data_IF_609604842844
#
_entry.id   IF_609604842844
#
_cell.length_a   1.000
_cell.length_b   1.000
_cell.length_c   1.000
_cell.angle_alpha   90.00
_cell.angle_beta   90.00
_cell.angle_gamma   90.00
#
_symmetry.space_group_name_H-M   'P 1'
#
loop_
_entity.id
_entity.type
_entity.pdbx_description
1 polymer ?
#
# COMPACT_ATOMS: atom_id res chain seq x y z
N UNK A 1 -2.42 -45.21 11.04
CA UNK A 1 -2.42 -44.46 12.17
C UNK A 1 -1.25 -43.45 11.42
N UNK A 2 -0.09 -43.73 11.12
CA UNK A 2 1.18 -42.88 10.63
C UNK A 2 0.62 -41.11 9.77
N UNK A 3 -0.65 -41.35 9.55
CA UNK A 3 -0.96 -40.05 8.36
C UNK A 3 -1.27 -38.93 9.57
N UNK A 4 -2.31 -39.58 10.65
CA UNK A 4 -2.82 -38.97 11.65
C UNK A 4 -1.82 -38.45 12.72
N UNK A 5 -0.90 -39.52 12.74
CA UNK A 5 0.30 -39.06 14.01
C UNK A 5 1.15 -37.75 13.22
N UNK A 6 1.45 -37.48 11.73
CA UNK A 6 2.09 -36.67 11.04
C UNK A 6 1.04 -35.65 11.23
N UNK A 7 0.34 -35.28 10.88
CA UNK A 7 -1.05 -34.58 10.61
C UNK A 7 -0.41 -33.87 12.16
N UNK A 8 -0.69 -34.48 13.71
CA UNK A 8 -0.41 -34.07 14.85
C UNK A 8 0.57 -33.76 14.95
N UNK A 9 1.91 -34.33 14.55
CA UNK A 9 2.63 -33.62 14.71
C UNK A 9 3.58 -32.47 14.02
N UNK A 10 2.11 -32.08 12.58
CA UNK A 10 2.74 -30.77 12.37
C UNK A 10 1.77 -29.42 12.94
N UNK A 11 1.02 -30.04 14.33
CA UNK A 11 0.54 -28.81 15.02
C UNK A 11 1.80 -28.44 15.95
N UNK A 12 2.85 -28.87 16.08
CA UNK A 12 3.95 -28.94 16.82
C UNK A 12 4.03 -29.70 17.92
N UNK A 13 3.40 -31.06 18.04
CA UNK A 13 3.35 -31.79 18.85
C UNK A 13 3.91 -33.26 18.81
N UNK A 14 5.78 -33.29 18.54
CA UNK A 14 6.65 -34.15 17.99
C UNK A 14 7.11 -34.91 19.72
N UNK A 15 6.63 -36.19 19.73
CA UNK A 15 6.79 -37.07 20.69
C UNK A 15 8.67 -37.80 20.37
N UNK A 16 9.08 -36.70 20.97
CA UNK A 16 10.61 -37.14 20.02
C UNK A 16 11.06 -38.76 21.02
N UNK A 17 10.91 -38.59 22.20
CA UNK A 17 11.47 -39.02 23.23
C UNK A 17 10.82 -40.70 23.56
N UNK A 18 9.60 -40.67 23.10
CA UNK A 18 8.62 -42.17 22.84
C UNK A 18 8.88 -42.38 21.68
N UNK A 19 9.37 -41.86 20.78
CA UNK A 19 9.03 -42.29 19.03
C UNK A 19 11.11 -42.58 18.78
N UNK A 20 11.70 -41.98 18.82
CA UNK A 20 12.96 -42.13 18.52
C UNK A 20 13.86 -42.01 19.35
N UNK A 21 14.18 -41.80 20.56
CA UNK A 21 15.01 -41.76 21.80
C UNK A 21 14.65 -43.16 22.22
N UNK A 22 13.52 -43.43 22.79
CA UNK A 22 13.15 -44.86 23.34
C UNK A 22 13.64 -46.21 22.51
N UNK A 23 13.31 -46.51 21.13
CA UNK A 23 13.76 -47.09 20.27
C UNK A 23 15.25 -47.44 19.97
N UNK A 24 16.06 -46.26 19.94
CA UNK A 24 17.41 -46.37 19.65
C UNK A 24 18.25 -46.66 20.70
N UNK A 25 18.15 -46.48 22.31
CA UNK A 25 18.56 -47.15 23.34
C UNK A 25 18.05 -48.43 23.93
N UNK A 26 16.83 -48.99 23.65
CA UNK A 26 16.16 -49.87 24.58
C UNK A 26 16.32 -51.24 23.46
N UNK A 27 17.40 -51.99 23.24
CA UNK A 27 17.51 -52.84 22.57
C UNK A 27 17.30 -54.38 23.02
N UNK A 28 15.96 -54.57 23.96
CA UNK A 28 15.80 -55.43 24.84
C UNK A 28 14.42 -56.54 23.97
N UNK A 29 14.30 -57.35 23.87
CA UNK A 29 13.84 -58.56 22.96
C UNK A 29 12.19 -58.51 23.24
N UNK A 30 11.84 -57.74 23.87
CA UNK A 30 10.13 -57.94 24.21
C UNK A 30 9.56 -56.91 23.21
N UNK A 31 9.69 -55.76 22.84
CA UNK A 31 9.33 -54.61 22.18
C UNK A 31 9.84 -54.59 21.01
N UNK A 32 9.30 -55.20 19.75
CA UNK A 32 8.82 -54.85 17.99
C UNK A 32 9.46 -53.78 17.72
N UNK A 33 10.08 -52.45 18.61
CA UNK A 33 10.18 -51.10 18.40
C UNK A 33 12.05 -51.18 17.86
N UNK A 34 12.43 -51.80 17.27
CA UNK A 34 13.52 -51.52 16.39
C UNK A 34 13.74 -50.55 15.33
N UNK A 35 14.50 -49.70 15.37
CA UNK A 35 14.27 -48.64 14.29
C UNK A 35 15.51 -49.20 13.84
N UNK A 36 15.29 -49.63 12.74
CA UNK A 36 16.00 -50.40 11.12
C UNK A 36 17.43 -49.15 10.51
N UNK A 37 16.96 -48.17 10.23
CA UNK A 37 17.72 -47.29 9.86
C UNK A 37 17.61 -45.59 10.84
N UNK A 38 18.62 -45.82 11.66
CA UNK A 38 18.88 -44.17 12.71
C UNK A 38 19.22 -43.22 11.93
N UNK A 39 20.41 -43.39 11.18
CA UNK A 39 21.00 -42.21 10.30
C UNK A 39 19.98 -41.91 9.27
N UNK A 40 19.49 -42.06 8.58
CA UNK A 40 18.17 -41.48 8.20
C UNK A 40 17.29 -41.10 8.50
N UNK A 41 17.01 -42.17 9.13
CA UNK A 41 15.01 -41.65 9.99
C UNK A 41 15.92 -40.03 11.06
N UNK A 42 17.06 -40.22 11.45
CA UNK A 42 17.40 -38.48 11.92
C UNK A 42 17.50 -37.86 11.39
N UNK A 43 17.80 -37.91 9.92
CA UNK A 43 18.14 -37.09 8.84
C UNK A 43 16.76 -36.57 8.31
N UNK A 44 15.67 -37.60 8.27
CA UNK A 44 14.24 -36.78 7.70
C UNK A 44 13.68 -36.53 8.89
N UNK A 45 13.44 -36.96 10.07
CA UNK A 45 13.29 -36.33 11.57
C UNK A 45 13.89 -34.58 11.53
N UNK A 46 15.08 -34.53 10.98
CA UNK A 46 15.88 -32.90 11.46
C UNK A 46 15.29 -32.05 9.88
N UNK A 47 15.10 -32.75 8.89
CA UNK A 47 14.16 -31.85 7.65
C UNK A 47 12.70 -31.99 7.60
N UNK A 48 12.02 -32.37 8.65
CA UNK A 48 10.35 -32.72 8.78
C UNK A 48 10.09 -31.65 10.17
N UNK A 49 11.39 -31.35 11.09
CA UNK A 49 11.00 -30.34 12.50
C UNK A 49 10.85 -28.93 11.37
N UNK A 50 12.06 -28.83 10.32
CA UNK A 50 12.22 -27.43 9.44
C UNK A 50 10.41 -27.42 8.93
N UNK A 51 11.01 -28.14 7.72
CA UNK A 51 9.86 -28.19 6.52
C UNK A 51 8.27 -27.57 7.41
N UNK A 52 7.90 -28.39 8.32
CA UNK A 52 6.52 -28.69 8.80
C UNK A 52 5.71 -27.98 9.44
N UNK A 53 6.95 -28.07 11.02
CA UNK A 53 6.21 -27.24 12.11
C UNK A 53 6.96 -25.46 11.96
N UNK A 54 8.12 -25.54 11.15
CA UNK A 54 8.69 -23.90 11.40
C UNK A 54 7.95 -23.23 10.27
N UNK A 55 8.25 -23.85 8.41
CA UNK A 55 8.57 -22.93 7.66
C UNK A 55 6.99 -23.09 7.19
N UNK A 56 6.09 -24.18 6.94
CA UNK A 56 4.89 -24.29 6.25
C UNK A 56 4.03 -23.96 7.48
N UNK A 57 3.90 -23.37 9.19
CA UNK A 57 3.16 -22.81 10.43
C UNK A 57 3.34 -21.31 9.57
N UNK A 58 5.03 -21.03 9.83
CA UNK A 58 5.31 -19.71 9.24
C UNK A 58 4.66 -18.76 8.20
N UNK A 59 4.56 -19.80 6.99
CA UNK A 59 4.01 -19.04 5.53
C UNK A 59 2.55 -19.35 6.05
N UNK A 60 1.36 -20.27 6.64
CA UNK A 60 0.23 -19.68 6.54
C UNK A 60 -0.16 -19.07 7.93
N UNK A 61 0.69 -19.12 8.74
CA UNK A 61 0.59 -17.19 9.62
C UNK A 61 0.56 -16.06 8.57
N UNK A 62 1.98 -16.30 8.04
CA UNK A 62 1.80 -14.87 7.22
C UNK A 62 0.76 -14.80 5.73
N UNK A 63 0.42 -15.45 5.52
CA UNK A 63 -0.18 -15.35 4.57
C UNK A 63 -1.88 -15.70 4.68
N UNK A 64 -2.41 -15.68 6.11
CA UNK A 64 -3.44 -15.60 6.65
C UNK A 64 -3.11 -14.31 7.43
N UNK A 65 -2.16 -13.61 7.60
CA UNK A 65 -2.35 -12.05 8.37
C UNK A 65 -2.04 -11.20 6.98
N UNK A 66 -1.35 -11.50 6.14
CA UNK A 66 -1.92 -11.10 4.88
C UNK A 66 -2.86 -10.55 3.96
N UNK A 67 -3.92 -11.72 4.06
CA UNK A 67 -5.25 -11.34 3.84
C UNK A 67 -5.85 -10.79 4.79
N UNK A 68 -5.81 -11.16 6.02
CA UNK A 68 -6.24 -10.26 7.22
C UNK A 68 -6.20 -8.69 6.88
N UNK A 69 -4.70 -8.32 6.66
CA UNK A 69 -4.32 -6.86 6.68
C UNK A 69 -5.18 -6.46 5.27
N UNK A 70 -4.93 -7.09 4.37
CA UNK A 70 -5.77 -6.76 3.04
C UNK A 70 -7.40 -6.51 3.32
N UNK A 71 -8.40 -6.99 4.23
CA UNK A 71 -9.29 -7.57 4.31
C UNK A 71 -9.88 -6.11 5.67
N UNK A 72 -8.78 -6.10 6.54
CA UNK A 72 -9.00 -5.00 7.07
C UNK A 72 -9.08 -3.34 6.63
N UNK A 73 -8.03 -3.11 6.02
CA UNK A 73 -8.01 -2.15 5.20
C UNK A 73 -9.60 -1.57 4.11
N UNK A 74 -9.90 -2.90 3.90
CA UNK A 74 -11.22 -2.34 3.23
C UNK A 74 -12.54 -2.84 3.91
N UNK A 75 -12.43 -3.58 5.46
CA UNK A 75 -13.46 -3.85 5.89
C UNK A 75 -14.73 -2.53 5.98
N UNK A 76 -14.58 -1.52 6.28
CA UNK A 76 -15.34 -0.89 6.19
C UNK A 76 -16.39 -0.54 5.16
N UNK A 77 -15.91 -0.47 4.00
CA UNK A 77 -15.94 -0.26 2.77
C UNK A 77 -16.82 -1.66 2.36
N UNK A 78 -16.47 -2.64 2.79
CA UNK A 78 -16.82 -4.13 2.32
C UNK A 78 -18.72 -3.97 3.32
N UNK A 79 -17.88 -3.23 4.82
CA UNK A 79 -19.36 -3.81 4.85
C UNK A 79 -20.39 -2.50 5.09
N UNK A 80 -20.66 -1.34 4.57
CA UNK A 80 -21.55 -0.29 3.79
C UNK A 80 -21.51 -1.26 2.62
N UNK A 81 -21.01 -1.61 1.74
CA UNK A 81 -21.59 -2.21 0.67
C UNK A 81 -22.18 -3.31 1.34
N UNK A 82 -22.31 -4.10 1.96
CA UNK A 82 -23.03 -5.52 2.37
C UNK A 82 -24.21 -4.84 2.72
N UNK A 83 -24.44 -3.70 3.45
CA UNK A 83 -25.85 -3.31 3.99
C UNK A 83 -26.59 -2.59 2.69
N UNK A 84 -25.84 -1.66 2.07
CA UNK A 84 -26.37 -1.34 0.61
C UNK A 84 -26.77 -2.84 -0.28
N UNK A 85 -26.51 -3.42 -0.22
CA UNK A 85 -27.10 -4.71 -1.38
C UNK A 85 -27.98 -5.66 -0.09
N UNK A 86 -27.76 -5.56 1.06
CA UNK A 86 -28.87 -6.42 1.57
C UNK A 86 -30.20 -5.48 1.38
N UNK A 87 -29.89 -3.82 1.97
CA UNK A 87 -31.35 -3.00 1.97
C UNK A 87 -31.92 -2.86 0.28
N UNK A 88 -30.98 -3.08 -0.89
CA UNK A 88 -31.88 -2.82 -2.59
C UNK A 88 -32.47 -4.55 -2.56
N UNK A 89 -31.72 -5.58 -1.80
CA UNK A 89 -32.62 -6.94 -2.28
C UNK A 89 -33.64 -7.29 -1.14
N UNK A 90 -33.10 -6.36 0.06
CA UNK A 90 -34.64 -6.65 0.55
C UNK A 90 -36.38 -5.68 0.28
N UNK A 91 -35.42 -4.20 -0.26
CA UNK A 91 -36.52 -3.32 -1.06
C UNK A 91 -36.86 -4.03 -2.43
N UNK A 92 -36.35 -4.76 -2.99
CA UNK A 92 -36.85 -5.80 -4.57
C UNK A 92 -37.78 -6.74 -3.91
N UNK A 93 -37.67 -7.03 -3.15
CA UNK A 93 -38.54 -8.34 -2.62
C UNK A 93 -39.64 -8.41 -1.31
N UNK A 94 -39.86 -6.81 -1.94
CA UNK A 94 -41.06 -6.11 -0.37
C UNK A 94 -42.00 -5.61 -1.75
N UNK A 95 -42.97 -6.04 -1.17
CA UNK A 95 -44.09 -5.27 -1.78
C UNK A 95 -44.94 -4.12 -1.63
N UNK A 96 -44.80 -3.44 -2.72
CA UNK A 96 -45.52 -1.57 -3.14
C UNK A 96 -45.67 -1.35 -1.91
N UNK A 97 -46.95 -1.63 -1.57
CA UNK A 97 -47.93 -1.01 -0.49
C UNK A 97 -46.69 -0.95 0.96
N UNK A 98 -46.24 -1.61 1.13
CA UNK A 98 -44.84 -1.42 2.59
C UNK A 98 -44.07 -0.42 2.02
N UNK A 99 -43.30 -0.39 1.03
CA UNK A 99 -43.09 0.39 0.61
C UNK A 99 -42.86 1.76 0.77
N UNK A 100 -43.90 2.33 0.15
CA UNK A 100 -44.78 3.44 0.01
C UNK A 100 -45.10 4.10 1.43
N UNK A 101 -45.46 3.21 2.06
CA UNK A 101 -46.05 3.44 3.57
C UNK A 101 -44.74 3.70 4.48
N UNK A 102 -43.67 3.33 3.88
CA UNK A 102 -42.35 3.43 5.37
C UNK A 102 -41.31 4.24 4.17
N UNK A 103 -41.67 4.71 3.52
CA UNK A 103 -40.53 5.54 2.83
C UNK A 103 -40.89 6.80 3.42
N UNK A 104 -39.86 7.57 3.97
CA UNK A 104 -39.72 8.87 4.47
C UNK A 104 -38.62 9.48 3.91
N UNK A 105 -38.84 10.62 3.14
CA UNK A 105 -37.67 11.57 2.43
C UNK A 105 -37.09 12.30 3.03
N UNK A 106 -37.42 12.85 4.31
CA UNK A 106 -36.94 13.43 5.43
C UNK A 106 -37.10 13.28 6.91
N UNK A 107 -36.29 13.19 7.72
CA UNK A 107 -35.58 12.71 9.23
C UNK A 107 -35.20 13.74 9.41
N UNK A 108 -35.83 14.55 11.02
CA UNK A 108 -35.42 15.71 11.75
C UNK A 108 -35.19 15.11 12.91
N UNK A 109 -34.08 14.87 12.87
CA UNK A 109 -33.10 14.76 14.31
C UNK A 109 -33.06 16.08 15.43
N UNK A 110 -33.23 15.85 16.63
CA UNK A 110 -33.27 16.99 17.77
C UNK A 110 -31.94 16.14 18.25
N UNK A 111 -30.90 16.89 18.52
CA UNK A 111 -30.21 16.09 19.01
C UNK A 111 -29.91 16.52 20.96
N UNK A 112 -30.77 17.47 21.58
CA UNK A 112 -30.99 17.81 22.78
C UNK A 112 -32.39 17.17 23.20
N UNK A 113 -32.84 16.59 22.44
CA UNK A 113 -34.20 15.74 22.96
C UNK A 113 -34.40 14.39 22.75
N UNK A 114 -33.78 13.86 24.13
CA UNK A 114 -33.64 12.62 24.09
C UNK A 114 -35.04 12.28 24.73
N UNK A 115 -35.98 11.79 23.33
CA UNK A 115 -37.51 10.74 23.31
C UNK A 115 -36.89 9.60 24.34
N UNK A 116 -38.30 10.02 25.57
CA UNK A 116 -37.90 8.57 26.60
C UNK A 116 -39.43 7.88 26.28
N UNK A 117 -38.89 6.40 26.95
CA UNK A 117 -39.70 5.62 27.57
C UNK A 117 -40.42 4.46 26.79
N UNK A 118 -39.53 4.19 25.86
CA UNK A 118 -39.44 2.63 25.14
C UNK A 118 -38.18 2.05 25.84
N UNK A 119 -37.38 2.57 26.78
CA UNK A 119 -36.16 2.37 27.27
C UNK A 119 -35.53 1.05 27.46
N UNK A 120 -36.18 -0.07 27.83
CA UNK A 120 -35.74 -1.24 28.17
C UNK A 120 -36.32 -2.40 27.37
N UNK A 121 -36.67 -2.63 26.63
CA UNK A 121 -37.12 -3.34 25.91
C UNK A 121 -36.43 -3.11 24.25
N UNK A 122 -36.86 -1.84 24.08
CA UNK A 122 -36.20 -1.32 22.76
C UNK A 122 -34.73 -0.95 22.90
N UNK A 123 -33.68 -0.96 24.46
CA UNK A 123 -32.71 -0.76 24.51
C UNK A 123 -31.80 -2.02 24.72
N UNK A 124 -32.87 -3.14 24.96
CA UNK A 124 -32.15 -4.56 25.49
C UNK A 124 -32.68 -5.13 23.66
N UNK A 125 -33.32 -5.07 22.58
CA UNK A 125 -33.28 -5.32 21.02
C UNK A 125 -32.20 -4.56 20.63
N UNK A 126 -31.86 -2.95 21.02
CA UNK A 126 -31.06 -2.29 20.47
C UNK A 126 -29.26 -2.77 21.09
N UNK A 127 -29.46 -3.63 21.77
CA UNK A 127 -28.39 -3.86 22.48
C UNK A 127 -27.64 -5.53 22.10
N UNK A 128 -29.19 -6.18 21.41
CA UNK A 128 -28.78 -7.52 20.94
C UNK A 128 -28.89 -7.94 19.63
N UNK A 129 -29.57 -6.89 18.92
CA UNK A 129 -29.79 -6.91 17.75
C UNK A 129 -29.27 -5.17 17.58
N UNK A 130 -28.66 -4.89 18.36
CA UNK A 130 -27.41 -3.46 18.35
C UNK A 130 -26.49 -3.35 17.41
N UNK A 131 -26.75 -3.16 16.74
CA UNK A 131 -25.37 -2.12 15.59
C UNK A 131 -24.44 -2.13 16.76
N UNK A 132 -22.91 -2.97 15.88
CA UNK A 132 -21.72 -2.53 16.18
C UNK A 132 -21.37 -1.25 15.63
N UNK A 133 -22.38 -0.36 15.46
CA UNK A 133 -22.52 0.69 14.66
C UNK A 133 -22.61 2.30 15.54
N UNK A 134 -22.15 2.55 17.06
CA UNK A 134 -21.93 3.49 17.22
C UNK A 134 -20.39 4.27 16.64
N UNK A 135 -20.88 5.21 16.25
CA UNK A 135 -19.91 6.11 15.40
C UNK A 135 -18.44 5.83 15.67
N UNK A 136 -18.22 5.94 17.20
CA UNK A 136 -16.81 5.77 17.23
C UNK A 136 -15.66 4.54 16.31
N UNK A 137 -16.71 3.36 15.79
CA UNK A 137 -16.16 2.57 15.43
C UNK A 137 -15.87 3.17 13.34
N UNK A 138 -16.88 4.14 13.38
CA UNK A 138 -16.40 4.35 12.03
C UNK A 138 -15.17 5.74 11.55
N UNK A 139 -14.95 6.17 13.04
CA UNK A 139 -13.94 7.10 13.23
C UNK A 139 -12.77 7.07 13.22
N UNK A 140 -12.48 5.66 13.75
CA UNK A 140 -11.29 4.60 14.32
C UNK A 140 -10.48 4.04 12.88
N UNK A 141 -10.71 4.37 11.92
CA UNK A 141 -9.93 3.82 10.67
C UNK A 141 -10.26 4.75 9.14
N UNK A 142 -10.60 6.24 9.92
CA UNK A 142 -10.60 6.74 8.75
C UNK A 142 -9.13 7.75 8.10
N UNK A 143 -8.31 7.13 9.08
CA UNK A 143 -6.65 7.37 9.63
C UNK A 143 -6.20 6.72 8.78
N UNK A 144 -6.49 6.15 7.22
CA UNK A 144 -5.97 5.99 6.08
C UNK A 144 -4.93 7.00 5.91
N UNK A 145 -3.82 7.32 6.52
CA UNK A 145 -3.11 8.33 5.71
C UNK A 145 -2.60 8.12 4.90
N UNK A 146 -2.45 7.07 3.90
CA UNK A 146 -1.74 6.53 2.89
C UNK A 146 -2.62 6.72 1.87
N UNK A 147 -3.83 7.18 1.53
CA UNK A 147 -4.71 7.69 0.86
C UNK A 147 -4.64 8.92 0.97
N UNK A 148 -4.98 9.70 2.14
CA UNK A 148 -4.46 11.00 2.04
C UNK A 148 -3.29 11.51 1.71
N UNK A 149 -2.45 10.98 1.59
CA UNK A 149 -0.74 11.14 0.84
C UNK A 149 -0.77 11.01 -0.86
N UNK A 150 -1.82 9.88 -0.86
CA UNK A 150 -1.76 9.79 -2.25
C UNK A 150 -2.36 10.98 -3.04
N UNK A 151 -3.58 11.49 -2.32
CA UNK A 151 -4.41 12.70 -2.92
C UNK A 151 -4.01 13.72 -2.48
N UNK A 152 -2.78 14.18 -1.74
CA UNK A 152 -2.21 15.45 -1.36
C UNK A 152 -1.16 15.61 -2.45
N UNK A 153 -0.46 14.04 -2.93
CA UNK A 153 0.54 14.05 -3.88
C UNK A 153 0.01 14.53 -5.24
N UNK A 154 -0.94 13.89 -5.48
CA UNK A 154 -2.22 14.37 -6.59
C UNK A 154 -2.19 15.42 -6.77
N UNK A 155 -2.42 16.45 -5.74
CA UNK A 155 -2.83 18.03 -5.99
C UNK A 155 -1.16 18.72 -6.28
N UNK A 156 -0.75 18.27 -6.18
CA UNK A 156 1.19 18.73 -6.03
C UNK A 156 1.52 18.83 -7.02
N UNK A 157 1.09 17.55 -8.07
CA UNK A 157 1.48 17.68 -8.90
C UNK A 157 0.46 17.86 -10.02
N UNK A 158 -0.52 17.95 -9.58
CA UNK A 158 -1.98 19.14 -10.49
C UNK A 158 -1.01 20.43 -10.43
N UNK A 159 -0.61 21.17 -9.46
CA UNK A 159 -0.22 22.47 -9.27
C UNK A 159 0.83 22.43 -9.97
N UNK A 160 1.98 21.89 -9.76
CA UNK A 160 3.29 21.65 -10.45
C UNK A 160 3.08 21.39 -12.18
N UNK A 161 1.81 20.97 -12.59
CA UNK A 161 1.46 20.94 -13.89
C UNK A 161 1.49 22.22 -14.67
N UNK A 162 0.51 23.01 -13.83
CA UNK A 162 -0.17 24.32 -14.17
C UNK A 162 1.06 25.28 -13.96
N UNK A 163 2.54 25.22 -13.29
CA UNK A 163 3.54 25.90 -13.17
C UNK A 163 4.11 25.70 -14.08
N UNK A 164 4.58 24.49 -14.94
CA UNK A 164 5.23 24.22 -15.63
C UNK A 164 4.59 25.05 -16.95
N UNK A 165 3.41 24.84 -17.51
CA UNK A 165 2.56 25.46 -18.27
C UNK A 165 2.68 27.34 -18.51
N UNK A 166 2.74 27.96 -16.91
CA UNK A 166 2.72 29.15 -17.21
C UNK A 166 4.45 29.49 -17.57
N UNK A 167 4.70 28.73 -17.11
CA UNK A 167 6.40 29.14 -16.96
C UNK A 167 6.46 28.86 -18.31
N UNK A 168 6.82 28.08 -19.68
CA UNK A 168 6.56 27.77 -20.61
C UNK A 168 5.64 28.99 -21.29
N UNK A 169 4.26 29.73 -21.21
CA UNK A 169 4.00 30.71 -21.38
C UNK A 169 4.73 32.22 -21.10
N UNK A 170 5.48 32.06 -20.04
CA UNK A 170 6.66 33.30 -19.85
C UNK A 170 7.41 33.38 -20.23
N UNK A 171 8.09 32.24 -20.60
CA UNK A 171 9.73 31.97 -21.49
C UNK A 171 9.33 32.50 -23.07
N UNK A 172 8.23 32.31 -23.39
CA UNK A 172 7.88 32.89 -25.28
C UNK A 172 7.58 33.83 -24.71
N UNK A 173 6.57 34.48 -24.12
CA UNK A 173 6.52 36.22 -23.73
C UNK A 173 7.79 36.88 -23.43
N UNK A 174 9.14 36.22 -23.08
CA UNK A 174 10.31 36.24 -22.50
C UNK A 174 11.29 37.02 -23.98
N UNK A 175 10.51 35.95 -24.90
CA UNK A 175 11.32 35.42 -26.27
C UNK A 175 10.71 36.83 -27.24
N UNK A 176 9.58 36.73 -27.05
CA UNK A 176 8.74 37.84 -28.18
C UNK A 176 9.24 39.26 -27.66
N UNK A 177 9.35 39.70 -25.82
CA UNK A 177 9.95 40.78 -25.43
C UNK A 177 11.66 40.91 -26.12
N UNK A 178 12.15 40.50 -26.13
CA UNK A 178 13.36 40.66 -26.61
C UNK A 178 13.86 40.53 -27.66
N UNK A 179 12.82 40.09 -28.74
CA UNK A 179 12.86 39.78 -30.52
C UNK A 179 11.94 41.44 -30.61
N UNK A 180 11.40 41.43 -29.87
CA UNK A 180 10.95 43.37 -30.10
C UNK A 180 11.25 44.20 -29.45
N UNK A 181 12.28 44.09 -28.87
CA UNK A 181 13.11 45.48 -28.17
C UNK A 181 14.47 45.76 -29.44
N UNK A 182 14.44 44.78 -30.15
CA UNK A 182 15.51 45.09 -31.49
C UNK A 182 16.94 45.14 -30.50
N UNK A 183 17.02 44.51 -29.54
CA UNK A 183 18.60 43.95 -29.13
C UNK A 183 19.28 43.96 -30.23
N UNK A 184 20.01 44.64 -30.87
CA UNK A 184 21.23 44.54 -31.47
C UNK A 184 22.15 43.68 -30.20
N UNK A 185 22.41 42.04 -30.70
CA UNK A 185 23.47 41.67 -29.66
C UNK A 185 24.88 42.63 -30.31
N UNK A 186 25.24 43.42 -29.83
CA UNK A 186 26.31 43.21 -30.02
C UNK A 186 27.48 42.76 -30.75
N UNK A 187 27.12 41.49 -30.89
CA UNK A 187 28.24 40.52 -31.77
C UNK A 187 28.31 40.33 -32.96
N UNK A 188 26.59 41.24 -33.64
CA UNK A 188 26.44 41.05 -35.32
C UNK A 188 27.52 42.04 -35.54
N UNK A 189 27.55 43.42 -34.72
CA UNK A 189 28.51 44.74 -35.92
C UNK A 189 29.89 44.30 -35.66
N UNK A 190 30.55 42.96 -35.22
CA UNK A 190 31.94 42.90 -35.71
C UNK A 190 31.93 41.52 -36.43
N UNK A 191 32.01 42.02 -37.51
CA UNK A 191 32.91 41.45 -38.62
C UNK A 191 32.56 41.95 -40.22
N UNK A 192 33.67 42.79 -40.16
CA UNK A 192 34.38 42.94 -41.23
C UNK A 192 35.63 44.26 -41.12
N UNK A 193 36.79 43.54 -40.72
CA UNK A 193 38.25 44.21 -41.42
C UNK A 193 39.38 45.35 -40.24
N UNK A 194 39.60 44.31 -39.37
CA UNK A 194 41.44 44.60 -39.44
C UNK A 194 42.46 43.44 -39.51
N UNK A 195 42.99 43.99 -39.94
CA UNK A 195 44.45 43.19 -40.34
C UNK A 195 45.28 42.41 -39.16
N UNK A 196 45.93 41.44 -38.82
CA UNK A 196 46.68 40.78 -37.75
C UNK A 196 48.04 41.22 -38.12
N UNK A 197 48.46 42.23 -37.53
CA UNK A 197 49.63 43.31 -37.57
C UNK A 197 49.84 44.11 -36.61
N UNK A 198 49.50 44.07 -35.09
CA UNK A 198 49.77 44.79 -33.34
C UNK A 198 49.52 43.50 -32.37
N UNK A 199 50.18 42.66 -32.62
CA UNK A 199 50.40 42.08 -31.46
C UNK A 199 51.19 43.04 -30.35
N UNK A 200 51.17 43.62 -29.17
CA UNK A 200 51.71 43.98 -27.75
C UNK A 200 51.16 45.06 -27.15
N UNK A 201 51.49 44.24 -25.61
CA UNK A 201 51.17 45.58 -24.65
C UNK A 201 50.23 45.80 -24.04
N UNK A 202 49.94 45.13 -22.83
CA UNK A 202 49.39 45.96 -21.38
C UNK A 202 48.20 46.40 -21.41
N UNK A 203 46.99 45.87 -21.26
CA UNK A 203 46.98 45.70 -19.18
C UNK A 203 45.63 46.61 -18.57
N UNK A 204 44.56 45.88 -18.10
CA UNK A 204 44.38 45.92 -16.56
C UNK A 204 43.40 44.84 -16.25
N UNK A 205 43.06 44.20 -14.74
CA UNK A 205 42.47 43.89 -14.35
C UNK A 205 40.73 43.98 -14.47
N UNK A 206 40.01 43.11 -14.39
CA UNK A 206 39.20 42.94 -13.22
C UNK A 206 39.02 41.42 -12.92
N UNK A 207 39.09 40.84 -11.40
CA UNK A 207 38.49 39.49 -11.32
C UNK A 207 37.45 39.28 -10.82
N UNK A 208 36.58 38.57 -11.04
CA UNK A 208 35.53 37.80 -10.15
C UNK A 208 35.24 36.44 -10.69
N UNK A 209 35.43 35.51 -9.45
CA UNK A 209 35.15 34.32 -9.37
C UNK A 209 33.98 33.64 -9.58
N UNK A 210 33.44 32.96 -9.12
CA UNK A 210 33.02 31.66 -8.28
C UNK A 210 31.83 30.79 -9.02
N UNK A 211 31.15 29.82 -8.91
CA UNK A 211 31.76 28.17 -9.12
C UNK A 211 30.89 27.37 -9.84
N UNK A 212 31.53 26.63 -10.78
CA UNK A 212 30.66 24.87 -11.45
C UNK A 212 30.54 24.63 -9.93
N UNK A 213 28.85 24.30 -10.14
CA UNK A 213 28.66 22.73 -9.44
C UNK A 213 27.61 21.84 -10.67
N UNK A 214 29.33 21.02 -11.50
CA UNK A 214 28.38 19.67 -12.13
C UNK A 214 28.14 18.60 -11.80
N UNK A 215 27.02 17.95 -11.30
CA UNK A 215 26.57 16.94 -10.55
C UNK A 215 25.65 16.41 -12.11
N UNK A 216 26.38 15.38 -12.68
CA UNK A 216 26.12 14.49 -13.75
C UNK A 216 24.40 14.11 -14.05
N UNK A 217 23.64 14.29 -14.73
CA UNK A 217 22.66 13.58 -15.47
C UNK A 217 22.63 12.73 -16.65
N UNK A 218 23.39 11.96 -16.94
CA UNK A 218 23.48 11.58 -18.33
C UNK A 218 23.23 10.07 -18.04
N UNK A 219 22.22 9.55 -19.33
CA UNK A 219 22.33 8.26 -19.37
C UNK A 219 21.81 7.28 -18.59
N UNK A 220 20.62 6.64 -18.59
CA UNK A 220 19.93 5.64 -20.09
C UNK A 220 18.40 6.09 -19.90
N UNK A 221 18.23 6.89 -21.30
CA UNK A 221 16.98 6.43 -22.04
C UNK A 221 17.01 5.30 -23.30
N UNK A 222 17.09 4.55 -22.93
CA UNK A 222 17.01 4.00 -25.09
C UNK A 222 16.10 2.84 -24.87
N UNK A 223 15.24 2.35 -24.72
CA UNK A 223 14.06 1.43 -25.51
C UNK A 223 12.83 2.07 -25.90
N UNK A 224 13.35 2.23 -27.51
CA UNK A 224 11.99 2.61 -27.97
C UNK A 224 12.25 2.76 -29.55
N UNK A 225 11.48 1.38 -29.81
CA UNK A 225 11.60 0.90 -32.03
C UNK A 225 12.45 -0.08 -32.22
N UNK A 226 12.28 -0.99 -32.31
CA UNK A 226 12.20 -1.73 -33.71
C UNK A 226 10.95 -2.87 -33.92
N UNK A 227 10.26 -2.66 -35.07
CA UNK A 227 9.10 -3.17 -35.34
C UNK A 227 9.82 -3.87 -36.51
N UNK A 228 9.93 -5.12 -36.57
CA UNK A 228 9.49 -6.51 -37.38
C UNK A 228 9.24 -7.52 -37.54
#
# INVERSE_FOLDING_TARGET
MSLIRTFSMMLGEIDFLGTYVKPFYMTNEEEKAFLPFPLPAFFVLGLFMVLMPILLMNLLIGLAVGDIESVRRNAQLKRLAMQVILHTELERKLPQFLLERVDKIEIIEYPNDAKAKLGFIDSILRKWFGNPFSDDALDMVMDNGEDYVVTELGKAKNKLKEITHTLEVQQQLLRLIVQKMEIKTEADDVDEGVSPSNMNQHGTSSKWTSPKIRKKLRSVLSFSNRSH
#
